data_IF_375032885806
#
_entry.id   IF_375032885806
#
_cell.length_a   1.000
_cell.length_b   1.000
_cell.length_c   1.000
_cell.angle_alpha   90.00
_cell.angle_beta   90.00
_cell.angle_gamma   90.00
#
_symmetry.space_group_name_H-M   'P 1'
#
loop_
_entity.id
_entity.type
_entity.pdbx_description
1 polymer ?
#
# COMPACT_ATOMS: atom_id res chain seq x y z
N UNK A 1 -22.20 -2.69 22.43
CA UNK A 1 -21.35 -1.47 22.63
C UNK A 1 -20.70 -1.18 21.45
N UNK A 2 -21.03 -0.85 20.31
CA UNK A 2 -20.25 -0.26 19.14
C UNK A 2 -19.06 0.77 18.80
N UNK A 3 -17.57 -0.02 18.78
CA UNK A 3 -16.64 0.92 18.19
C UNK A 3 -17.01 2.29 17.42
N UNK A 4 -16.44 3.41 17.42
CA UNK A 4 -16.24 4.51 16.99
C UNK A 4 -15.24 4.00 15.91
N UNK A 5 -15.40 4.17 14.57
CA UNK A 5 -14.23 4.46 13.68
C UNK A 5 -14.25 5.80 13.16
N UNK A 6 -12.78 6.30 13.19
CA UNK A 6 -12.39 7.66 12.52
C UNK A 6 -10.88 7.11 12.23
N UNK A 7 -10.73 6.37 11.58
CA UNK A 7 -9.48 6.46 11.01
C UNK A 7 -9.87 5.67 9.47
N UNK A 8 -11.13 5.62 8.79
CA UNK A 8 -11.31 4.67 7.68
C UNK A 8 -11.41 6.08 6.36
N UNK A 9 -11.20 6.22 5.03
CA UNK A 9 -11.00 6.78 4.08
C UNK A 9 -12.65 6.62 3.59
N UNK A 10 -13.17 6.45 4.57
CA UNK A 10 -15.26 5.87 4.21
C UNK A 10 -16.01 7.58 4.12
N UNK A 11 -15.11 8.30 3.34
CA UNK A 11 -15.94 10.07 3.42
C UNK A 11 -17.34 9.93 2.97
N UNK A 12 -18.11 9.23 2.39
CA UNK A 12 -19.73 9.43 1.89
C UNK A 12 -20.40 7.89 2.50
N UNK A 13 -19.56 6.94 3.33
CA UNK A 13 -20.37 6.08 3.64
C UNK A 13 -20.59 5.01 2.74
N UNK A 14 -19.62 3.93 2.37
CA UNK A 14 -19.59 3.07 1.61
C UNK A 14 -20.65 1.88 2.09
N UNK A 15 -21.07 1.42 2.91
CA UNK A 15 -22.03 1.02 3.57
C UNK A 15 -23.65 1.09 3.29
N UNK A 16 -23.56 2.03 2.17
CA UNK A 16 -25.30 2.71 1.59
C UNK A 16 -26.16 1.26 1.31
N UNK A 17 -27.05 1.32 1.77
CA UNK A 17 -28.20 0.08 1.51
C UNK A 17 -28.45 -0.24 0.06
N UNK A 18 -28.05 0.89 -0.92
CA UNK A 18 -28.35 0.94 -2.15
C UNK A 18 -26.81 0.23 -2.82
N UNK A 19 -26.09 0.51 -2.15
CA UNK A 19 -24.15 -0.09 -2.41
C UNK A 19 -23.97 -1.48 -2.14
N UNK A 20 -25.15 -1.77 -1.15
CA UNK A 20 -25.10 -3.52 -0.94
C UNK A 20 -25.85 -4.01 -1.60
N UNK A 21 -27.05 -3.77 -2.18
CA UNK A 21 -27.87 -4.28 -3.06
C UNK A 21 -27.56 -4.48 -4.33
N UNK A 22 -26.89 -3.15 -4.92
CA UNK A 22 -26.50 -3.12 -6.25
C UNK A 22 -24.52 -4.45 -6.36
N UNK A 23 -24.40 -4.73 -5.25
CA UNK A 23 -23.37 -5.40 -5.50
C UNK A 23 -23.85 -6.94 -5.19
N UNK A 24 -24.89 -6.86 -4.06
CA UNK A 24 -25.23 -8.66 -4.34
C UNK A 24 -26.17 -8.96 -6.41
N UNK A 25 -26.94 -8.17 -6.31
CA UNK A 25 -27.54 -8.08 -7.94
C UNK A 25 -26.65 -8.53 -8.86
N UNK A 26 -25.34 -7.68 -8.85
CA UNK A 26 -24.12 -7.66 -9.83
C UNK A 26 -23.58 -9.15 -9.51
N UNK A 27 -23.53 -9.83 -8.04
CA UNK A 27 -22.95 -11.11 -8.06
C UNK A 27 -23.82 -11.75 -8.52
N UNK A 28 -25.15 -11.83 -8.46
CA UNK A 28 -26.14 -12.93 -8.69
C UNK A 28 -26.23 -12.97 -10.86
N UNK A 29 -26.06 -11.89 -11.43
CA UNK A 29 -25.95 -11.89 -12.62
C UNK A 29 -24.16 -12.11 -12.76
N UNK A 30 -23.37 -11.74 -12.75
CA UNK A 30 -22.00 -11.67 -13.30
C UNK A 30 -21.11 -13.16 -12.51
N UNK A 31 -21.48 -13.61 -11.46
CA UNK A 31 -20.99 -14.31 -10.53
C UNK A 31 -19.74 -13.38 -10.37
N UNK A 32 -18.71 -14.53 -9.60
CA UNK A 32 -17.72 -14.04 -8.62
C UNK A 32 -16.45 -13.86 -9.49
N UNK A 33 -16.15 -13.69 -10.25
CA UNK A 33 -15.34 -13.47 -11.44
C UNK A 33 -14.81 -14.28 -12.48
N UNK A 34 -14.00 -13.70 -13.73
CA UNK A 34 -14.10 -14.54 -14.56
C UNK A 34 -12.61 -15.31 -14.92
N UNK A 35 -12.06 -15.48 -14.11
CA UNK A 35 -10.84 -15.89 -13.78
C UNK A 35 -9.61 -16.03 -15.00
N UNK A 36 -9.55 -15.04 -15.63
CA UNK A 36 -8.97 -14.35 -16.29
C UNK A 36 -9.01 -12.79 -16.74
N UNK A 37 -7.83 -12.34 -17.41
CA UNK A 37 -6.97 -11.11 -17.94
C UNK A 37 -7.99 -10.21 -18.91
N UNK A 38 -8.32 -9.11 -18.63
CA UNK A 38 -8.75 -8.42 -19.35
C UNK A 38 -8.70 -8.21 -21.00
N UNK A 39 -7.80 -8.69 -21.61
CA UNK A 39 -7.33 -8.78 -22.82
C UNK A 39 -7.67 -10.18 -23.63
N UNK A 40 -7.75 -11.37 -22.68
CA UNK A 40 -7.72 -12.82 -23.15
C UNK A 40 -9.43 -12.71 -23.52
N UNK A 41 -10.17 -12.82 -22.37
CA UNK A 41 -11.22 -13.34 -22.14
C UNK A 41 -11.94 -12.49 -20.62
N UNK A 42 -11.45 -12.15 -19.75
CA UNK A 42 -11.69 -11.29 -18.68
C UNK A 42 -12.70 -9.95 -18.42
N UNK A 43 -12.98 -9.40 -19.53
CA UNK A 43 -14.38 -8.51 -19.96
C UNK A 43 -15.24 -8.63 -20.12
N UNK A 44 -16.63 -8.57 -19.16
CA UNK A 44 -17.83 -8.41 -19.94
C UNK A 44 -18.36 -6.98 -19.55
N UNK A 45 -19.36 -6.78 -20.27
CA UNK A 45 -19.98 -5.58 -20.47
C UNK A 45 -20.17 -4.63 -19.18
N UNK A 46 -20.45 -4.97 -17.71
CA UNK A 46 -20.45 -4.64 -16.85
C UNK A 46 -19.23 -4.18 -16.49
N UNK A 47 -18.17 -4.15 -17.08
CA UNK A 47 -16.19 -3.33 -16.81
C UNK A 47 -16.60 -2.39 -17.52
N UNK A 48 -16.91 -2.43 -19.04
CA UNK A 48 -17.16 -1.20 -20.01
C UNK A 48 -18.36 0.19 -19.31
N UNK A 49 -19.32 -0.03 -18.80
CA UNK A 49 -20.22 -0.36 -18.65
C UNK A 49 -19.74 1.02 -17.37
N UNK A 50 -18.93 0.49 -16.39
CA UNK A 50 -18.49 1.01 -15.28
C UNK A 50 -17.43 2.35 -15.69
N UNK A 51 -16.47 1.72 -16.98
CA UNK A 51 -15.15 2.64 -17.67
C UNK A 51 -16.25 3.72 -18.15
N UNK A 52 -17.10 3.70 -18.63
CA UNK A 52 -18.09 4.95 -19.40
C UNK A 52 -18.88 5.69 -18.27
N UNK A 53 -19.03 5.34 -17.54
CA UNK A 53 -19.64 6.18 -15.98
C UNK A 53 -18.50 6.92 -15.53
N UNK A 54 -17.55 6.05 -15.44
CA UNK A 54 -16.15 6.55 -14.50
C UNK A 54 -15.67 7.73 -15.36
N UNK A 55 -15.54 7.99 -16.44
CA UNK A 55 -15.20 8.54 -17.76
C UNK A 55 -16.16 10.19 -18.01
N UNK A 56 -17.41 10.20 -17.98
CA UNK A 56 -18.70 10.89 -17.32
C UNK A 56 -18.71 11.63 -16.42
N UNK A 57 -18.44 11.02 -15.49
CA UNK A 57 -18.50 11.53 -13.94
C UNK A 57 -17.26 12.53 -13.84
N UNK A 58 -15.74 12.35 -14.50
CA UNK A 58 -14.64 12.90 -14.21
C UNK A 58 -14.76 13.62 -15.59
N UNK A 59 -15.84 13.80 -16.47
CA UNK A 59 -15.62 14.28 -17.72
C UNK A 59 -14.39 14.25 -18.40
N UNK A 60 -14.07 13.09 -18.86
CA UNK A 60 -13.27 12.35 -19.72
C UNK A 60 -13.11 11.58 -20.88
N UNK A 61 -12.29 11.75 -21.77
CA UNK A 61 -12.27 10.95 -23.15
C UNK A 61 -12.79 9.47 -22.98
N UNK A 62 -12.40 8.80 -22.27
CA UNK A 62 -12.42 7.30 -21.39
C UNK A 62 -11.49 7.20 -20.35
N UNK A 63 -11.93 5.64 -19.85
CA UNK A 63 -11.21 5.51 -18.50
C UNK A 63 -11.18 4.04 -18.58
N UNK A 64 -10.04 3.45 -17.64
CA UNK A 64 -9.54 1.89 -17.61
C UNK A 64 -10.22 1.96 -16.45
N UNK A 65 -10.22 0.57 -15.76
CA UNK A 65 -9.94 0.25 -14.75
C UNK A 65 -8.64 -0.75 -14.70
N UNK A 66 -8.68 -0.73 -13.18
CA UNK A 66 -7.24 -1.52 -12.43
C UNK A 66 -7.95 -2.12 -11.78
N UNK A 67 -7.10 -2.90 -10.45
CA UNK A 67 -7.94 -3.67 -9.66
C UNK A 67 -7.44 -3.08 -8.55
N UNK A 68 -6.26 -2.01 -8.65
CA UNK A 68 -6.50 -1.05 -6.97
C UNK A 68 -5.35 0.10 -7.70
N UNK A 69 -5.85 1.26 -7.33
CA UNK A 69 -4.97 2.36 -7.57
C UNK A 69 -3.29 2.49 -7.19
N UNK A 70 -2.89 1.41 -6.59
CA UNK A 70 -1.45 1.18 -6.75
C UNK A 70 -1.22 0.79 -8.05
N UNK A 71 -1.81 -0.47 -8.59
CA UNK A 71 -1.81 -1.01 -9.98
C UNK A 71 -2.02 -0.27 -11.17
N UNK A 72 -2.74 0.82 -11.05
CA UNK A 72 -3.71 1.86 -11.99
C UNK A 72 -2.15 3.13 -12.04
N UNK A 73 -1.47 3.66 -10.69
CA UNK A 73 -0.18 4.52 -11.12
C UNK A 73 1.12 3.14 -11.90
N UNK A 74 1.30 2.34 -11.03
CA UNK A 74 2.06 1.78 -11.57
C UNK A 74 2.29 1.64 -13.26
N UNK A 75 0.86 1.06 -13.57
CA UNK A 75 0.73 0.79 -15.33
C UNK A 75 0.67 1.98 -16.13
N UNK A 76 0.40 3.42 -15.71
CA UNK A 76 0.38 4.30 -15.95
C UNK A 76 1.76 5.04 -16.79
N UNK A 77 2.65 4.76 -15.83
CA UNK A 77 4.39 5.11 -16.05
C UNK A 77 4.87 4.02 -16.97
N UNK A 78 4.34 2.78 -16.94
CA UNK A 78 5.20 1.99 -18.09
C UNK A 78 4.46 1.90 -19.23
N UNK A 79 3.36 2.21 -19.26
CA UNK A 79 2.88 2.90 -20.69
C UNK A 79 2.90 3.86 -21.82
N UNK A 80 3.40 5.36 -20.50
CA UNK A 80 3.47 6.43 -21.18
C UNK A 80 5.05 6.92 -21.20
N UNK A 81 6.09 6.06 -20.94
CA UNK A 81 7.10 6.69 -20.48
C UNK A 81 8.44 5.91 -20.77
N UNK A 82 9.07 6.43 -21.57
CA UNK A 82 9.94 5.76 -21.98
C UNK A 82 11.88 6.07 -21.13
N UNK A 83 12.80 5.63 -21.31
CA UNK A 83 14.28 5.80 -20.86
C UNK A 83 14.77 6.97 -21.17
N UNK A 84 14.22 8.26 -21.99
CA UNK A 84 14.68 9.57 -22.28
C UNK A 84 13.58 11.04 -21.53
N UNK A 85 12.71 10.07 -20.94
CA UNK A 85 11.82 10.61 -20.68
C UNK A 85 12.29 11.03 -18.86
N UNK A 86 11.67 12.31 -18.39
CA UNK A 86 11.72 12.70 -17.17
C UNK A 86 10.47 12.83 -16.37
N UNK A 87 10.29 12.30 -15.28
CA UNK A 87 9.53 12.48 -13.94
C UNK A 87 9.53 13.41 -13.22
N UNK A 88 8.78 14.65 -12.99
CA UNK A 88 8.71 15.44 -11.90
C UNK A 88 8.06 15.15 -10.87
N UNK A 89 8.16 14.91 -9.82
CA UNK A 89 7.25 14.29 -8.79
C UNK A 89 7.34 14.87 -7.56
N UNK A 90 6.55 15.56 -7.02
CA UNK A 90 6.63 16.03 -5.41
C UNK A 90 6.89 14.89 -3.96
N UNK A 91 7.34 15.65 -3.41
CA UNK A 91 8.12 14.92 -2.30
C UNK A 91 6.90 13.86 -1.24
N UNK A 92 5.62 14.22 -1.55
CA UNK A 92 4.44 14.01 -0.49
C UNK A 92 3.59 13.22 -1.26
N UNK A 93 3.60 13.00 -2.91
CA UNK A 93 3.07 12.10 -3.41
C UNK A 93 3.09 10.20 -2.69
N UNK A 94 1.74 9.85 -3.57
CA UNK A 94 1.28 8.87 -2.76
C UNK A 94 2.70 7.57 -3.10
N UNK A 95 2.90 7.03 -1.80
CA UNK A 95 4.10 5.98 -2.45
C UNK A 95 3.85 4.96 -3.74
N UNK A 96 2.60 4.68 -4.47
CA UNK A 96 2.63 4.00 -5.62
C UNK A 96 3.17 4.87 -6.73
N UNK A 97 3.52 6.30 -6.29
CA UNK A 97 4.17 7.20 -7.72
C UNK A 97 5.44 7.29 -7.69
N UNK A 98 6.35 7.45 -6.47
CA UNK A 98 7.25 7.80 -5.91
C UNK A 98 8.26 6.65 -6.18
N UNK A 99 7.80 5.19 -6.65
CA UNK A 99 8.58 4.14 -6.29
C UNK A 99 9.23 3.83 -4.81
N UNK A 100 10.81 3.66 -4.99
CA UNK A 100 11.34 2.80 -3.58
C UNK A 100 12.04 3.83 -2.46
N UNK A 101 12.00 4.77 -2.80
CA UNK A 101 12.50 6.01 -1.76
C UNK A 101 11.26 6.47 -1.28
N UNK A 102 10.88 5.61 0.15
CA UNK A 102 10.15 6.29 0.97
C UNK A 102 10.66 6.32 2.41
N UNK A 103 10.98 7.76 2.75
CA UNK A 103 11.09 7.60 4.30
C UNK A 103 10.73 6.72 5.28
N UNK A 104 9.97 5.42 5.05
CA UNK A 104 9.90 4.37 5.95
C UNK A 104 10.36 3.49 5.02
N UNK A 105 11.25 2.85 5.80
CA UNK A 105 12.25 2.26 5.41
C UNK A 105 12.12 0.75 6.11
N UNK A 106 11.27 -0.49 5.71
CA UNK A 106 11.11 -1.57 6.44
C UNK A 106 12.33 -2.64 6.56
N UNK A 107 12.82 -2.98 8.20
CA UNK A 107 13.67 -4.19 8.49
C UNK A 107 12.87 -5.72 8.28
N UNK A 108 13.17 -6.37 6.92
CA UNK A 108 12.37 -7.40 7.15
C UNK A 108 13.41 -8.45 7.78
N UNK A 109 12.49 -8.89 8.92
CA UNK A 109 12.87 -10.18 9.85
C UNK A 109 12.20 -11.33 10.19
N UNK A 110 11.24 -11.60 9.27
CA UNK A 110 10.22 -12.54 9.01
C UNK A 110 9.45 -13.20 10.21
N UNK A 111 9.91 -13.20 11.06
CA UNK A 111 9.47 -13.78 12.81
C UNK A 111 9.31 -12.43 13.54
N UNK A 112 8.00 -12.91 14.08
CA UNK A 112 7.60 -11.94 14.56
C UNK A 112 7.95 -11.85 16.59
N UNK A 113 8.87 -12.88 17.04
CA UNK A 113 9.35 -13.16 18.21
C UNK A 113 10.71 -12.05 18.05
N UNK A 114 11.49 -12.18 16.82
CA UNK A 114 12.78 -11.64 16.72
C UNK A 114 12.07 -10.40 16.56
N UNK A 115 11.45 -9.45 15.80
CA UNK A 115 10.74 -8.28 15.81
C UNK A 115 10.36 -7.52 16.79
N UNK A 116 9.85 -8.40 17.77
CA UNK A 116 9.36 -7.66 19.37
C UNK A 116 10.63 -7.49 19.92
N UNK A 117 11.77 -8.48 20.36
CA UNK A 117 12.91 -8.36 21.00
C UNK A 117 13.86 -7.62 20.37
N UNK A 118 14.06 -7.67 18.80
CA UNK A 118 14.90 -6.56 18.34
C UNK A 118 14.35 -5.19 18.16
N UNK A 119 13.22 -4.83 18.74
CA UNK A 119 12.20 -3.56 19.08
C UNK A 119 12.80 -3.13 20.39
N UNK A 120 12.81 -3.92 21.09
CA UNK A 120 12.87 -3.89 22.60
C UNK A 120 14.39 -2.91 22.70
N UNK A 121 15.48 -3.67 22.26
CA UNK A 121 16.91 -4.18 22.29
C UNK A 121 17.14 -2.37 21.58
N UNK A 122 16.22 -1.89 20.57
CA UNK A 122 16.74 -1.14 19.91
C UNK A 122 16.05 0.44 20.89
N UNK A 123 15.25 -0.04 21.55
CA UNK A 123 14.78 0.97 22.58
C UNK A 123 15.84 1.20 23.63
N UNK A 124 16.14 -0.19 24.30
CA UNK A 124 17.59 0.69 25.45
C UNK A 124 18.55 0.79 25.32
N UNK A 125 18.74 1.05 23.78
CA UNK A 125 19.45 2.20 23.06
C UNK A 125 19.48 3.24 22.48
N UNK A 126 18.15 4.13 23.35
CA UNK A 126 17.91 4.90 22.74
C UNK A 126 17.09 4.72 21.36
N UNK A 127 16.76 4.07 20.94
CA UNK A 127 15.94 4.18 19.05
C UNK A 127 14.70 3.65 19.52
N UNK A 128 13.97 4.51 19.52
CA UNK A 128 12.73 4.21 19.33
C UNK A 128 11.90 3.51 17.82
N UNK A 129 11.85 2.06 17.94
CA UNK A 129 10.97 1.43 16.39
C UNK A 129 9.61 0.22 17.08
N UNK A 130 8.85 -0.39 15.95
CA UNK A 130 8.14 -0.85 16.23
C UNK A 130 8.34 -2.28 15.37
N UNK A 131 7.77 -3.01 16.14
CA UNK A 131 8.16 -4.49 15.10
C UNK A 131 6.52 -4.41 14.93
N UNK A 132 5.93 -5.23 13.84
CA UNK A 132 4.98 -5.23 12.94
C UNK A 132 4.82 -6.98 13.06
N UNK A 133 4.07 -7.53 13.23
CA UNK A 133 3.60 -8.86 12.98
C UNK A 133 2.03 -9.35 12.88
N UNK A 134 1.79 -10.64 12.90
CA UNK A 134 0.44 -11.04 12.06
C UNK A 134 -0.81 -10.39 13.15
N UNK A 135 -2.03 -9.80 12.80
CA UNK A 135 -2.42 -9.73 11.96
C UNK A 135 -1.97 -8.41 10.76
N UNK A 136 -1.57 -7.71 11.59
CA UNK A 136 -0.88 -6.17 11.10
C UNK A 136 -0.13 -6.35 9.75
N UNK A 137 0.90 -7.37 9.22
CA UNK A 137 1.16 -8.56 8.28
C UNK A 137 1.22 -9.82 7.91
N UNK A 138 1.17 -10.37 6.89
CA UNK A 138 0.87 -11.57 6.64
C UNK A 138 2.16 -12.46 7.69
N UNK A 139 1.78 -13.46 7.84
CA UNK A 139 2.58 -14.95 9.18
C UNK A 139 3.72 -14.81 8.31
N UNK A 140 5.17 -14.80 9.23
CA UNK A 140 6.17 -15.36 8.38
C UNK A 140 7.01 -13.95 7.51
N UNK A 141 6.17 -12.57 7.68
CA UNK A 141 6.83 -11.70 6.96
C UNK A 141 7.12 -10.22 7.95
N UNK A 142 7.12 -10.67 9.17
CA UNK A 142 7.15 -9.44 10.37
C UNK A 142 8.27 -9.14 9.87
N UNK A 143 8.15 -7.41 10.35
CA UNK A 143 9.17 -6.89 10.03
C UNK A 143 8.92 -5.48 11.13
N UNK A 144 10.47 -4.79 11.04
CA UNK A 144 10.58 -3.38 12.07
C UNK A 144 9.91 -2.53 10.86
N UNK A 145 9.80 -1.35 11.02
CA UNK A 145 9.50 -0.18 10.29
C UNK A 145 10.05 0.81 10.80
N UNK A 146 11.09 1.79 9.91
CA UNK A 146 11.91 3.21 10.57
C UNK A 146 11.39 3.90 9.69
N UNK A 147 10.76 4.87 10.37
CA UNK A 147 10.67 6.26 9.65
C UNK A 147 11.21 7.62 9.51
N UNK A 148 12.44 7.81 8.41
CA UNK A 148 13.38 9.01 8.70
C UNK A 148 12.37 9.81 8.29
N UNK A 149 13.21 11.16 8.54
CA UNK A 149 12.22 12.56 8.38
C UNK A 149 13.56 13.76 8.85
N UNK A 150 13.00 14.33 7.57
CA UNK A 150 13.70 15.76 7.22
C UNK A 150 14.36 16.30 8.80
N UNK A 151 14.40 15.65 9.90
CA UNK A 151 14.76 16.18 10.93
C UNK A 151 15.68 15.58 11.84
N UNK A 152 15.72 14.68 11.50
CA UNK A 152 17.37 13.33 11.75
C UNK A 152 18.44 14.22 10.29
N UNK A 153 19.85 14.23 10.94
CA UNK A 153 20.64 14.81 10.35
C UNK A 153 21.27 13.10 10.12
N UNK A 154 22.51 13.19 9.34
CA UNK A 154 23.11 12.12 8.84
C UNK A 154 23.63 11.19 10.21
N UNK A 155 24.21 11.83 10.82
CA UNK A 155 24.97 10.89 11.89
C UNK A 155 23.73 10.45 13.02
N UNK A 156 22.34 10.77 12.62
CA UNK A 156 21.33 10.00 13.45
C UNK A 156 20.71 9.10 12.45
N UNK A 157 20.95 8.98 11.45
CA UNK A 157 20.77 8.27 10.46
C UNK A 157 22.12 7.13 10.67
N UNK A 158 23.04 7.06 10.85
CA UNK A 158 24.39 6.78 11.23
C UNK A 158 24.09 5.41 12.19
N UNK A 159 24.23 6.58 13.07
CA UNK A 159 23.88 5.94 14.29
C UNK A 159 23.00 4.80 14.71
N UNK A 160 21.32 5.47 13.76
CA UNK A 160 20.61 4.09 13.69
C UNK A 160 21.15 2.62 13.37
N UNK A 161 21.34 2.90 12.00
CA UNK A 161 21.96 2.07 11.53
C UNK A 161 23.00 0.93 12.05
N UNK A 162 24.29 2.07 12.31
CA UNK A 162 25.09 1.06 13.83
C UNK A 162 24.24 0.28 15.13
N UNK A 163 23.33 1.14 15.62
CA UNK A 163 22.72 0.18 16.52
C UNK A 163 21.90 -0.86 15.95
N UNK A 164 21.21 -0.96 14.64
CA UNK A 164 20.79 -2.43 13.96
C UNK A 164 22.10 -3.25 13.74
N UNK A 165 22.78 -2.82 13.02
CA UNK A 165 23.63 -3.61 12.78
C UNK A 165 24.14 -4.86 14.13
N UNK A 166 24.28 -4.04 15.61
CA UNK A 166 24.79 -4.52 16.70
C UNK A 166 23.70 -5.22 17.19
N UNK A 167 22.59 -4.80 17.16
CA UNK A 167 21.02 -5.57 17.68
C UNK A 167 21.03 -6.84 17.05
N UNK A 168 21.36 -6.91 15.77
CA UNK A 168 21.04 -8.00 14.79
C UNK A 168 22.06 -8.85 14.83
N UNK A 169 23.57 -8.71 15.08
CA UNK A 169 24.31 -9.35 15.58
C UNK A 169 24.24 -10.16 16.89
N UNK A 170 23.33 -9.40 18.16
CA UNK A 170 23.52 -10.13 19.39
C UNK A 170 22.08 -11.45 18.90
N UNK A 171 21.56 -11.33 17.58
CA UNK A 171 20.20 -11.71 17.71
C UNK A 171 20.02 -13.41 16.17
N UNK A 172 21.36 -13.44 15.55
CA UNK A 172 21.68 -13.86 14.54
C UNK A 172 21.54 -12.96 12.99
#
# INVERSE_FOLDING_TARGET
>A
TGILNFCANNYLGSSHPEVIRAGLETLEEFGAGLSSVRFICGTQNIHKSLEEKIAQFHHREDAILYISCFDANAGLFEALLTPEDAVLSDELNHASIIGKNHPICPVMLGDARLAAVMADDMLERGIYVIGFSFPVVPKGKARIRVQISAAHSDDDIDNCVQVFIEVGRKHG
#
